data_IF_409185315602
#
_entry.id   IF_409185315602
#
_cell.length_a   1.000
_cell.length_b   1.000
_cell.length_c   1.000
_cell.angle_alpha   90.00
_cell.angle_beta   90.00
_cell.angle_gamma   90.00
#
_symmetry.space_group_name_H-M   'P 1'
#
loop_
_entity.id
_entity.type
_entity.pdbx_description
1 polymer ?
#
# COMPACT_ATOMS: atom_id res chain seq x y z
N UNK A 1 -35.62 16.31 56.36
CA UNK A 1 -35.52 14.98 56.75
C UNK A 1 -36.44 13.84 55.82
N UNK A 2 -36.85 12.71 55.82
CA UNK A 2 -37.70 11.80 54.55
C UNK A 2 -38.08 12.34 53.14
N UNK A 3 -37.74 11.55 51.75
CA UNK A 3 -37.83 10.10 51.82
C UNK A 3 -37.31 9.74 50.56
N UNK A 4 -35.78 8.54 50.45
CA UNK A 4 -35.51 8.26 49.53
C UNK A 4 -36.28 6.62 49.69
N UNK A 5 -37.37 6.40 48.62
CA UNK A 5 -38.15 5.21 48.41
C UNK A 5 -37.84 4.79 46.92
N UNK A 6 -36.96 4.56 46.93
CA UNK A 6 -36.55 3.29 45.80
C UNK A 6 -37.00 1.69 45.87
N UNK A 7 -38.36 1.44 45.27
CA UNK A 7 -38.97 0.31 45.21
C UNK A 7 -38.58 -0.42 44.05
N UNK A 8 -37.12 0.02 43.52
CA UNK A 8 -36.86 -0.95 42.64
C UNK A 8 -36.12 -2.32 42.98
N UNK A 9 -36.29 -2.27 43.91
CA UNK A 9 -35.20 -4.25 44.87
C UNK A 9 -36.53 -4.85 45.27
N UNK A 10 -37.62 -4.58 45.51
CA UNK A 10 -38.99 -5.05 46.01
C UNK A 10 -38.90 -4.91 47.67
N UNK A 11 -39.96 -5.17 47.97
CA UNK A 11 -40.04 -5.43 49.70
C UNK A 11 -38.90 -6.47 50.32
N UNK A 12 -38.94 -6.24 51.78
CA UNK A 12 -37.62 -7.49 52.38
C UNK A 12 -38.51 -8.92 52.41
N UNK A 13 -39.86 -8.96 52.06
CA UNK A 13 -40.75 -10.45 51.93
C UNK A 13 -40.57 -10.79 50.37
N UNK A 14 -40.94 -9.71 49.59
CA UNK A 14 -39.99 -10.81 48.42
C UNK A 14 -38.83 -10.84 48.08
N UNK A 15 -37.70 -9.92 48.64
CA UNK A 15 -36.29 -10.76 48.65
C UNK A 15 -35.93 -11.41 49.47
N UNK A 16 -36.87 -11.91 50.38
CA UNK A 16 -36.79 -12.71 51.45
C UNK A 16 -36.93 -14.10 50.60
N UNK A 17 -38.52 -14.10 50.00
CA UNK A 17 -39.20 -15.06 49.25
C UNK A 17 -38.00 -15.61 48.03
N UNK A 18 -37.75 -14.22 47.48
CA UNK A 18 -36.76 -15.10 46.19
C UNK A 18 -35.58 -15.72 46.55
N UNK A 19 -34.65 -15.10 48.16
CA UNK A 19 -33.75 -15.86 48.37
C UNK A 19 -34.35 -17.39 48.81
N UNK A 20 -35.21 -17.43 49.57
CA UNK A 20 -35.41 -18.79 50.11
C UNK A 20 -36.07 -19.93 48.59
N UNK A 21 -36.48 -19.46 47.50
CA UNK A 21 -36.46 -19.91 46.57
C UNK A 21 -35.16 -20.72 45.77
N UNK A 22 -34.29 -19.50 45.57
CA UNK A 22 -32.76 -19.84 44.68
C UNK A 22 -32.31 -20.94 46.22
N UNK A 23 -32.31 -20.45 47.06
CA UNK A 23 -31.71 -21.93 48.17
C UNK A 23 -32.27 -22.93 48.20
N UNK A 24 -33.53 -23.11 47.67
CA UNK A 24 -33.98 -24.96 47.39
C UNK A 24 -33.82 -24.74 45.86
N UNK A 25 -33.54 -24.48 44.85
CA UNK A 25 -33.56 -24.17 43.52
C UNK A 25 -32.60 -25.42 42.91
N UNK A 26 -32.94 -26.90 42.85
CA UNK A 26 -32.22 -27.35 41.91
C UNK A 26 -31.81 -27.01 40.87
N UNK A 27 -30.43 -26.51 40.18
CA UNK A 27 -30.20 -26.61 39.10
C UNK A 27 -29.63 -27.43 38.45
N UNK A 28 -29.04 -28.43 38.85
CA UNK A 28 -29.20 -29.69 37.84
C UNK A 28 -30.35 -30.50 37.16
N UNK A 29 -31.43 -30.63 38.44
CA UNK A 29 -32.57 -31.20 38.03
C UNK A 29 -33.42 -30.28 36.75
N UNK A 30 -33.06 -28.52 37.04
CA UNK A 30 -34.29 -27.96 36.42
C UNK A 30 -33.17 -28.49 34.56
N UNK A 31 -31.71 -28.37 34.60
CA UNK A 31 -31.07 -28.17 33.79
C UNK A 31 -31.52 -29.73 32.78
N UNK A 32 -31.53 -30.94 33.38
CA UNK A 32 -32.34 -32.19 33.04
C UNK A 32 -33.10 -32.07 31.97
N UNK A 33 -34.46 -31.31 33.55
CA UNK A 33 -35.76 -31.25 32.76
C UNK A 33 -35.76 -30.42 31.48
N UNK A 34 -35.05 -29.13 31.36
CA UNK A 34 -35.30 -28.48 30.06
C UNK A 34 -34.27 -28.88 28.79
N UNK A 35 -33.94 -29.93 28.67
CA UNK A 35 -33.04 -30.19 27.27
C UNK A 35 -32.18 -29.34 27.09
N UNK A 36 -31.73 -27.91 28.10
CA UNK A 36 -30.78 -27.35 27.37
C UNK A 36 -29.71 -27.57 27.25
N UNK A 37 -28.91 -28.72 27.43
CA UNK A 37 -27.44 -28.85 27.47
C UNK A 37 -27.30 -29.46 25.96
N UNK A 38 -28.51 -28.76 24.72
CA UNK A 38 -28.09 -28.52 23.70
C UNK A 38 -27.96 -27.06 23.13
N UNK A 39 -27.22 -26.71 23.97
CA UNK A 39 -27.03 -24.71 24.05
C UNK A 39 -25.32 -25.38 23.20
N UNK A 40 -25.45 -24.66 21.68
CA UNK A 40 -24.05 -24.50 21.20
C UNK A 40 -22.89 -23.64 21.72
N UNK A 41 -23.17 -23.81 23.04
CA UNK A 41 -21.48 -23.86 23.57
C UNK A 41 -20.67 -24.12 24.51
N UNK A 42 -20.73 -25.28 23.76
CA UNK A 42 -19.75 -25.95 23.35
C UNK A 42 -18.81 -25.06 22.97
N UNK A 43 -17.06 -24.41 23.47
CA UNK A 43 -16.06 -23.98 22.81
C UNK A 43 -16.03 -25.11 21.97
N UNK A 44 -16.27 -24.44 20.57
CA UNK A 44 -15.74 -24.25 19.54
C UNK A 44 -14.66 -23.05 19.47
N UNK A 45 -13.83 -23.56 20.10
CA UNK A 45 -12.41 -22.89 19.44
C UNK A 45 -12.82 -23.23 18.10
N UNK A 46 -13.37 -23.15 17.27
CA UNK A 46 -13.26 -22.56 15.82
C UNK A 46 -11.63 -23.21 15.67
N UNK A 47 -11.06 -24.25 15.48
CA UNK A 47 -9.97 -24.49 14.70
C UNK A 47 -10.79 -23.92 13.50
N UNK A 48 -10.01 -22.49 13.25
CA UNK A 48 -9.67 -21.64 11.97
C UNK A 48 -9.90 -23.01 11.52
N UNK A 49 -10.72 -23.38 10.23
CA UNK A 49 -10.28 -24.32 8.92
C UNK A 49 -9.47 -23.45 8.46
N UNK A 50 -7.82 -24.02 8.52
CA UNK A 50 -6.55 -23.79 7.96
C UNK A 50 -7.13 -22.92 6.48
N UNK A 51 -7.38 -21.59 6.40
CA UNK A 51 -8.10 -21.36 5.44
C UNK A 51 -6.64 -22.30 3.88
N UNK A 52 -7.06 -22.24 3.48
CA UNK A 52 -6.22 -23.16 1.81
C UNK A 52 -5.67 -21.86 1.13
N UNK A 53 -4.63 -21.40 2.11
CA UNK A 53 -3.75 -19.96 1.52
C UNK A 53 -2.61 -20.63 0.54
N UNK A 54 -2.78 -21.99 0.03
CA UNK A 54 -1.72 -23.18 -1.22
C UNK A 54 -1.75 -21.85 -2.11
N UNK A 55 -3.19 -21.31 -2.73
CA UNK A 55 -3.07 -20.19 -3.49
C UNK A 55 -2.63 -19.30 -3.37
N UNK A 56 -2.35 -18.39 -2.32
CA UNK A 56 -2.19 -16.99 -2.04
C UNK A 56 -0.56 -16.98 -2.13
N UNK A 57 -0.02 -15.72 -2.46
CA UNK A 57 1.63 -15.35 -2.45
C UNK A 57 2.24 -14.16 -1.61
N UNK A 58 2.82 -14.86 -1.37
CA UNK A 58 3.68 -13.10 -0.67
C UNK A 58 5.12 -12.74 -1.37
N UNK A 59 5.16 -12.06 -2.14
CA UNK A 59 6.37 -11.76 -2.54
C UNK A 59 7.79 -11.31 -1.07
N UNK A 60 7.05 -10.59 -0.15
CA UNK A 60 7.57 -10.13 0.87
C UNK A 60 7.68 -11.29 2.28
N UNK A 61 7.80 -12.53 2.09
CA UNK A 61 7.73 -13.51 2.76
C UNK A 61 8.92 -13.44 3.50
N UNK A 62 9.14 -13.47 4.89
CA UNK A 62 10.38 -13.53 6.01
C UNK A 62 10.76 -12.48 6.12
N UNK A 63 10.18 -11.12 5.67
CA UNK A 63 10.77 -9.68 5.42
C UNK A 63 10.20 -9.61 7.42
N UNK A 64 10.92 -8.78 7.79
CA UNK A 64 10.82 -8.39 9.53
C UNK A 64 9.93 -7.25 9.40
N UNK A 65 9.84 -6.01 8.48
CA UNK A 65 8.76 -5.28 8.34
C UNK A 65 7.96 -5.51 7.09
N UNK A 66 7.59 -6.66 7.12
CA UNK A 66 6.42 -6.70 6.04
C UNK A 66 5.38 -8.01 6.85
N UNK A 67 4.39 -7.48 5.70
CA UNK A 67 2.82 -8.37 6.52
C UNK A 67 3.35 -9.79 6.06
N UNK A 68 3.28 -10.95 7.21
CA UNK A 68 2.82 -12.49 7.19
C UNK A 68 1.73 -12.99 6.57
N UNK A 69 1.34 -13.93 5.93
CA UNK A 69 0.29 -14.49 5.98
C UNK A 69 0.07 -15.39 7.03
N UNK A 70 1.05 -15.67 7.66
CA UNK A 70 0.38 -16.18 9.35
C UNK A 70 0.17 -15.17 10.33
N UNK A 71 -0.10 -14.16 10.01
CA UNK A 71 -0.71 -13.69 11.04
C UNK A 71 -2.03 -12.34 10.57
N UNK A 72 -2.64 -11.73 10.91
CA UNK A 72 -3.79 -10.68 10.48
C UNK A 72 -3.19 -9.34 10.24
N UNK A 73 -4.21 -8.85 9.49
CA UNK A 73 -3.77 -7.11 8.78
C UNK A 73 -3.43 -6.26 10.41
N UNK A 74 -4.44 -6.50 11.21
CA UNK A 74 -4.46 -6.29 13.33
C UNK A 74 -3.23 -6.34 13.53
N UNK A 75 -2.80 -7.67 13.25
CA UNK A 75 -1.68 -7.85 14.26
C UNK A 75 -0.24 -7.43 13.53
N UNK A 76 -0.50 -7.57 12.13
CA UNK A 76 0.54 -6.48 11.47
C UNK A 76 0.67 -4.88 11.96
N UNK A 77 -0.04 -4.50 11.48
CA UNK A 77 -0.06 -3.08 11.95
C UNK A 77 0.16 -2.55 13.27
N UNK A 78 0.13 -3.78 14.41
CA UNK A 78 0.13 -3.24 15.65
C UNK A 78 1.31 -3.57 15.84
N UNK A 79 2.26 -4.77 15.35
CA UNK A 79 3.72 -5.28 14.93
C UNK A 79 4.48 -3.77 14.55
N UNK A 80 4.07 -3.46 14.14
CA UNK A 80 5.30 -2.67 13.08
C UNK A 80 4.37 -1.36 12.24
N UNK A 81 4.26 -0.64 13.20
CA UNK A 81 3.64 0.87 13.14
C UNK A 81 4.01 1.79 12.33
N UNK A 82 4.38 2.23 11.23
CA UNK A 82 4.91 3.15 10.82
C UNK A 82 5.65 4.74 11.39
N UNK A 83 4.69 4.81 12.83
CA UNK A 83 5.33 6.10 12.93
C UNK A 83 6.02 5.82 14.80
N UNK A 84 6.57 4.43 14.79
CA UNK A 84 7.02 4.27 15.69
C UNK A 84 8.12 3.32 15.51
N UNK A 85 8.26 2.22 14.58
CA UNK A 85 9.17 2.01 13.55
C UNK A 85 10.36 2.42 12.72
N UNK A 86 11.60 2.35 13.63
CA UNK A 86 12.79 2.74 13.24
C UNK A 86 13.09 2.16 11.71
N UNK A 87 13.58 3.25 10.55
CA UNK A 87 13.82 2.57 9.39
C UNK A 87 15.65 2.06 9.95
N UNK A 88 16.16 0.86 9.33
CA UNK A 88 16.95 0.59 9.25
C UNK A 88 17.93 0.34 7.73
N UNK A 89 19.10 0.34 7.26
CA UNK A 89 19.27 -0.38 6.19
C UNK A 89 18.99 -2.07 5.75
N UNK A 90 18.59 -2.68 6.62
CA UNK A 90 18.53 -3.82 6.51
C UNK A 90 16.66 -3.40 6.12
N UNK A 91 15.75 -2.77 6.52
CA UNK A 91 14.15 -3.07 6.50
C UNK A 91 13.79 -1.57 6.27
N UNK A 92 14.34 -0.52 5.03
CA UNK A 92 14.32 0.74 5.33
C UNK A 92 12.56 0.70 4.51
N UNK A 93 11.43 0.09 4.46
CA UNK A 93 10.89 -0.23 4.38
C UNK A 93 9.57 -0.97 5.03
N UNK A 94 8.08 -0.99 5.19
CA UNK A 94 7.10 -1.42 5.32
C UNK A 94 6.54 -2.27 4.28
N UNK A 95 6.08 -3.20 4.58
CA UNK A 95 5.46 -3.86 2.77
C UNK A 95 4.01 -4.79 3.67
N UNK A 96 3.46 -4.03 2.45
CA UNK A 96 2.61 -5.34 2.58
C UNK A 96 1.83 -5.56 0.29
N UNK A 97 1.58 -6.86 0.96
CA UNK A 97 0.87 -7.33 -0.31
C UNK A 97 0.26 -7.57 -0.72
N UNK A 98 -0.82 -7.85 -1.96
CA UNK A 98 -1.77 -8.09 -2.25
C UNK A 98 -1.48 -9.76 -2.79
N UNK A 99 -2.07 -10.40 -2.02
CA UNK A 99 -2.17 -11.99 -2.05
C UNK A 99 -2.58 -12.84 -3.02
N UNK A 100 -3.24 -12.39 -4.13
CA UNK A 100 -3.71 -13.13 -5.08
C UNK A 100 -3.20 -12.63 -6.10
N UNK A 101 -2.27 -11.82 -6.37
CA UNK A 101 -1.64 -11.06 -7.50
C UNK A 101 -0.16 -11.73 -7.14
N UNK A 102 0.03 -12.56 -8.01
CA UNK A 102 1.56 -13.27 -7.96
C UNK A 102 2.51 -12.17 -8.88
N UNK A 103 3.94 -12.68 -7.93
CA UNK A 103 5.03 -11.36 -8.08
C UNK A 103 6.17 -12.73 -7.87
N UNK A 104 7.62 -12.34 -8.49
CA UNK A 104 8.91 -13.16 -7.99
C UNK A 104 8.91 -12.53 -6.56
N UNK A 105 9.50 -13.44 -5.72
CA UNK A 105 9.86 -12.93 -4.41
C UNK A 105 11.05 -11.92 -4.25
N UNK A 106 11.01 -10.96 -3.38
CA UNK A 106 11.55 -9.33 -3.38
C UNK A 106 13.34 -9.72 -3.47
N UNK A 107 13.75 -10.95 -3.05
CA UNK A 107 15.20 -11.48 -3.26
C UNK A 107 15.43 -11.70 -4.56
N UNK A 108 14.84 -12.71 -5.12
CA UNK A 108 14.96 -13.01 -6.29
C UNK A 108 14.45 -12.01 -7.57
N UNK A 109 14.09 -10.90 -7.61
CA UNK A 109 13.34 -9.91 -8.74
C UNK A 109 15.00 -9.92 -8.95
N UNK A 110 15.10 -8.93 -10.33
CA UNK A 110 16.26 -8.28 -11.18
C UNK A 110 16.74 -6.78 -10.60
N UNK A 111 15.30 -6.24 -9.89
CA UNK A 111 15.34 -4.99 -9.20
C UNK A 111 16.05 -4.87 -8.11
N UNK A 112 16.63 -5.66 -7.48
CA UNK A 112 17.74 -5.76 -6.53
C UNK A 112 19.31 -5.44 -6.51
N UNK A 113 19.03 -5.66 -8.51
CA UNK A 113 20.55 -5.37 -8.06
C UNK A 113 21.01 -4.06 -8.85
N UNK A 114 19.85 -3.05 -9.12
CA UNK A 114 19.88 -1.74 -9.43
C UNK A 114 20.06 -0.44 -8.33
N UNK A 115 20.42 0.10 -8.37
CA UNK A 115 20.94 0.96 -7.03
C UNK A 115 18.88 1.99 -7.35
N UNK A 116 18.75 2.04 -6.21
CA UNK A 116 17.12 2.65 -5.32
C UNK A 116 16.46 1.63 -6.60
N UNK A 117 16.41 0.39 -7.11
CA UNK A 117 15.55 -0.11 -7.60
C UNK A 117 15.01 -0.92 -6.51
N UNK A 118 16.01 -1.32 -5.50
CA UNK A 118 15.59 -2.58 -3.88
C UNK A 118 14.44 -1.92 -3.72
N UNK A 119 14.10 -1.14 -3.64
CA UNK A 119 13.17 -0.22 -2.66
C UNK A 119 11.60 -0.15 -3.66
N UNK A 120 11.65 -0.69 -4.74
CA UNK A 120 10.95 -0.82 -5.62
C UNK A 120 10.06 -2.25 -5.61
N UNK A 121 8.50 -2.32 -5.55
CA UNK A 121 8.19 -3.65 -5.99
C UNK A 121 8.84 -4.46 -6.41
N UNK A 122 8.93 -6.14 -6.53
CA UNK A 122 9.29 -6.74 -7.19
C UNK A 122 8.77 -7.10 -8.37
N UNK A 123 9.26 -6.92 -9.39
CA UNK A 123 8.58 -7.56 -11.09
C UNK A 123 7.92 -8.59 -11.07
N UNK A 124 7.04 -8.52 -12.49
CA UNK A 124 6.46 -9.76 -13.05
C UNK A 124 7.44 -11.01 -13.37
N UNK A 125 6.88 -12.05 -13.32
CA UNK A 125 7.34 -13.11 -13.88
C UNK A 125 7.44 -13.08 -15.48
N UNK A 126 8.44 -12.50 -15.93
CA UNK A 126 9.38 -13.01 -17.38
C UNK A 126 9.47 -11.28 -18.01
N UNK A 127 9.46 -10.63 -17.13
CA UNK A 127 9.94 -9.35 -16.75
C UNK A 127 12.04 -9.38 -17.42
N UNK A 128 12.11 -8.39 -18.13
CA UNK A 128 13.72 -8.45 -19.16
C UNK A 128 14.13 -6.76 -18.31
N UNK A 129 14.60 -7.04 -17.09
CA UNK A 129 14.53 -5.58 -16.47
C UNK A 129 16.38 -5.00 -16.72
N UNK A 130 17.21 -5.82 -17.18
CA UNK A 130 18.32 -5.57 -17.83
C UNK A 130 18.28 -4.53 -18.86
N UNK A 131 17.90 -5.21 -19.96
CA UNK A 131 17.74 -4.80 -21.04
C UNK A 131 16.56 -3.91 -21.41
N UNK A 132 15.70 -3.40 -20.49
CA UNK A 132 14.77 -2.51 -20.27
C UNK A 132 15.70 -0.52 -19.66
N UNK A 133 16.87 -0.96 -18.86
CA UNK A 133 17.67 -0.25 -18.29
C UNK A 133 18.68 0.05 -19.40
N UNK A 134 19.74 -0.93 -20.17
CA UNK A 134 20.34 -0.88 -21.12
C UNK A 134 20.07 0.05 -22.01
N UNK A 135 18.48 -0.45 -22.87
CA UNK A 135 17.98 0.30 -23.90
C UNK A 135 17.29 1.91 -23.16
N UNK A 136 17.12 2.11 -22.27
CA UNK A 136 16.28 3.03 -21.28
C UNK A 136 17.72 4.17 -21.31
N UNK A 137 18.32 3.45 -20.88
CA UNK A 137 19.91 4.56 -20.62
C UNK A 137 20.61 5.17 -21.94
N UNK A 138 20.50 4.36 -22.92
CA UNK A 138 21.08 4.59 -24.13
C UNK A 138 20.08 5.86 -24.99
N UNK A 139 18.72 5.40 -24.74
CA UNK A 139 17.53 6.86 -25.28
C UNK A 139 17.93 8.25 -24.21
N UNK A 140 18.09 7.69 -23.04
CA UNK A 140 18.47 9.40 -22.26
C UNK A 140 19.98 9.69 -22.42
N UNK A 141 20.85 9.38 -23.30
CA UNK A 141 22.49 9.53 -23.58
C UNK A 141 22.11 10.03 -24.98
N UNK A 142 21.20 9.53 -25.83
CA UNK A 142 20.67 10.58 -27.24
C UNK A 142 20.12 11.82 -26.73
N UNK A 143 19.08 11.97 -25.60
CA UNK A 143 18.72 12.76 -25.32
C UNK A 143 19.32 13.84 -24.71
N UNK A 144 20.55 13.15 -24.15
CA UNK A 144 21.93 14.17 -23.58
C UNK A 144 22.49 14.98 -24.31
N UNK A 145 23.05 14.36 -25.81
CA UNK A 145 24.02 15.00 -26.41
C UNK A 145 23.27 15.88 -27.56
N UNK A 146 21.45 15.42 -27.46
CA UNK A 146 20.99 16.75 -28.33
C UNK A 146 20.44 17.59 -27.70
N UNK A 147 20.33 17.67 -26.48
CA UNK A 147 20.60 18.91 -25.37
C UNK A 147 21.66 19.70 -25.33
N UNK A 148 22.62 18.87 -25.44
CA UNK A 148 23.66 19.46 -25.19
C UNK A 148 24.11 20.20 -26.31
N UNK A 149 23.80 19.74 -27.70
CA UNK A 149 24.35 20.41 -28.74
C UNK A 149 22.83 21.61 -29.09
N UNK A 150 21.61 21.50 -28.37
CA UNK A 150 20.81 22.52 -28.54
C UNK A 150 21.33 23.54 -27.81
N UNK A 151 22.06 23.58 -26.39
CA UNK A 151 22.66 24.74 -25.78
C UNK A 151 23.73 25.21 -26.60
N UNK A 152 24.32 24.68 -27.27
CA UNK A 152 25.18 25.12 -27.86
C UNK A 152 25.14 25.75 -28.93
N UNK A 153 24.03 25.65 -29.56
CA UNK A 153 23.68 26.12 -31.33
C UNK A 153 23.83 27.26 -31.15
N UNK A 154 23.86 28.36 -30.76
CA UNK A 154 23.46 29.81 -30.56
C UNK A 154 21.87 30.39 -31.30
N UNK A 155 21.30 29.26 -30.93
CA UNK A 155 19.60 29.56 -30.98
C UNK A 155 19.09 30.54 -30.08
N UNK A 156 17.88 31.02 -30.27
CA UNK A 156 17.03 31.75 -29.36
C UNK A 156 16.76 31.18 -28.45
N UNK A 157 16.61 31.41 -26.77
CA UNK A 157 16.34 30.70 -25.75
C UNK A 157 15.32 29.92 -25.47
N UNK A 158 14.27 30.38 -26.14
CA UNK A 158 13.01 29.92 -26.36
C UNK A 158 12.44 28.80 -27.32
N UNK A 159 13.94 28.80 -28.20
CA UNK A 159 13.83 27.63 -29.09
C UNK A 159 14.21 26.11 -28.56
N UNK A 160 15.71 26.98 -28.23
CA UNK A 160 16.55 25.43 -27.20
C UNK A 160 15.60 25.21 -26.05
N UNK A 161 14.94 26.06 -25.08
CA UNK A 161 14.28 24.93 -24.32
C UNK A 161 12.84 24.56 -24.91
N UNK A 162 12.03 24.78 -25.79
CA UNK A 162 11.40 23.81 -26.55
C UNK A 162 11.57 22.46 -27.32
N UNK A 163 12.78 22.48 -27.63
CA UNK A 163 13.29 21.12 -28.52
C UNK A 163 14.39 20.18 -27.52
N UNK A 164 14.53 21.07 -26.31
CA UNK A 164 15.08 20.16 -25.35
C UNK A 164 13.70 19.46 -24.28
N UNK A 165 12.93 20.47 -24.39
CA UNK A 165 12.06 19.38 -23.73
C UNK A 165 10.99 18.48 -24.90
N UNK A 166 11.22 18.52 -26.00
CA UNK A 166 10.75 17.93 -27.16
C UNK A 166 11.77 16.44 -27.00
N UNK A 167 12.93 16.74 -26.89
CA UNK A 167 13.93 15.81 -27.04
C UNK A 167 13.94 14.32 -25.45
N UNK A 168 13.71 15.25 -24.36
CA UNK A 168 12.93 14.71 -23.13
C UNK A 168 11.84 13.74 -23.34
N UNK A 169 10.76 14.34 -23.77
CA UNK A 169 9.44 13.93 -24.18
C UNK A 169 9.41 12.60 -24.87
N UNK A 170 10.34 12.36 -26.37
CA UNK A 170 10.24 11.53 -27.26
C UNK A 170 10.83 10.32 -26.45
N UNK A 171 12.25 10.41 -25.05
CA UNK A 171 13.01 9.59 -24.92
C UNK A 171 11.89 9.09 -23.70
N UNK A 172 11.27 9.76 -22.97
CA UNK A 172 10.47 9.01 -21.97
C UNK A 172 9.76 7.83 -22.77
N UNK A 173 8.14 8.93 -24.02
CA UNK A 173 7.79 8.02 -24.38
C UNK A 173 8.33 6.49 -24.93
N UNK A 174 9.24 6.38 -25.68
CA UNK A 174 10.33 5.75 -25.86
C UNK A 174 10.68 4.35 -25.50
N UNK A 175 11.17 4.81 -23.46
CA UNK A 175 11.50 3.91 -22.34
C UNK A 175 10.38 3.67 -22.06
N UNK A 176 9.20 4.24 -22.19
CA UNK A 176 7.90 3.69 -21.27
C UNK A 176 7.59 2.60 -22.34
N UNK A 177 7.70 2.91 -24.42
CA UNK A 177 7.48 2.02 -24.66
C UNK A 177 8.79 0.32 -24.92
N UNK A 178 9.05 0.83 -24.30
CA UNK A 178 10.58 -0.57 -24.16
C UNK A 178 10.47 -1.00 -23.01
N UNK A 179 9.69 -0.47 -21.83
CA UNK A 179 9.37 -0.84 -20.83
C UNK A 179 7.99 -1.96 -20.55
N UNK A 180 7.44 -1.68 -21.50
CA UNK A 180 5.95 -2.05 -21.87
C UNK A 180 6.31 -3.67 -23.05
N UNK A 181 7.03 -3.40 -23.55
CA UNK A 181 7.53 -4.65 -24.26
C UNK A 181 8.14 -5.55 -24.14
N UNK A 182 9.01 -5.39 -22.52
CA UNK A 182 9.77 -6.14 -21.51
C UNK A 182 9.45 -6.34 -20.90
N UNK A 183 8.09 -6.08 -20.42
CA UNK A 183 7.20 -6.46 -18.96
C UNK A 183 7.67 -5.70 -17.75
N UNK A 184 8.32 -4.96 -17.85
CA UNK A 184 8.61 -3.64 -16.69
C UNK A 184 7.77 -2.97 -16.41
N UNK A 185 6.31 -2.79 -15.75
CA UNK A 185 5.54 -2.67 -16.27
C UNK A 185 4.97 -1.89 -15.11
N UNK A 186 5.73 -2.17 -13.78
CA UNK A 186 5.17 -1.82 -12.63
C UNK A 186 5.21 -0.12 -12.05
N UNK A 187 4.60 0.64 -11.41
CA UNK A 187 4.08 1.93 -11.34
C UNK A 187 3.40 2.20 -9.99
N UNK A 188 3.47 3.25 -9.02
CA UNK A 188 3.01 3.31 -8.23
C UNK A 188 2.27 5.25 -8.55
N UNK A 189 1.13 4.74 -7.19
CA UNK A 189 0.73 6.04 -6.36
C UNK A 189 1.19 6.30 -5.28
N UNK A 190 2.10 7.68 -5.39
CA UNK A 190 2.29 8.07 -4.11
C UNK A 190 1.41 9.22 -3.46
N UNK A 191 1.33 8.86 -1.92
CA UNK A 191 0.62 9.50 -1.04
C UNK A 191 1.48 10.10 -0.17
N UNK A 192 1.75 11.43 0.16
CA UNK A 192 2.33 12.13 1.44
C UNK A 192 1.53 12.58 2.47
N UNK A 193 1.62 11.50 3.55
CA UNK A 193 0.67 11.21 4.95
C UNK A 193 1.54 12.12 5.72
N UNK A 194 1.00 13.40 6.70
CA UNK A 194 1.61 13.48 8.09
C UNK A 194 1.56 12.30 8.83
N UNK A 195 2.81 12.93 9.36
CA UNK A 195 3.60 12.30 10.46
C UNK A 195 2.20 11.36 11.70
N UNK A 196 1.63 11.95 12.19
CA UNK A 196 0.41 11.58 12.80
C UNK A 196 -0.84 11.24 12.37
N UNK A 197 -0.70 10.99 11.10
CA UNK A 197 -2.27 10.66 10.66
C UNK A 197 -1.52 8.89 9.89
N UNK A 198 -0.26 9.06 9.90
CA UNK A 198 0.61 7.79 9.16
C UNK A 198 -0.06 6.31 9.55
N UNK A 199 0.09 6.36 10.85
CA UNK A 199 -0.42 4.38 11.25
C UNK A 199 -1.74 4.43 10.69
N UNK A 200 -2.74 5.31 11.32
CA UNK A 200 -4.44 5.38 10.53
C UNK A 200 -4.39 5.05 9.23
N UNK A 201 -4.27 5.78 8.30
CA UNK A 201 -3.86 5.83 6.56
C UNK A 201 -3.05 4.78 6.45
N UNK A 202 -2.36 3.99 6.72
CA UNK A 202 -1.36 2.74 6.87
C UNK A 202 -2.44 1.94 7.17
N UNK A 203 -2.82 1.84 7.87
CA UNK A 203 -3.97 0.35 7.92
C UNK A 203 -5.28 0.49 7.00
N UNK A 204 -5.70 1.58 6.55
CA UNK A 204 -6.75 1.79 5.76
C UNK A 204 -5.76 0.90 4.50
N UNK A 205 -4.95 1.44 3.98
CA UNK A 205 -3.80 1.09 2.76
C UNK A 205 -3.86 -0.49 2.88
N UNK A 206 -2.95 -0.89 4.19
CA UNK A 206 -2.81 -2.47 4.25
C UNK A 206 -3.92 -3.59 4.09
N UNK A 207 -5.50 -3.01 4.68
CA UNK A 207 -6.31 -3.82 4.75
C UNK A 207 -6.91 -3.83 3.00
N UNK A 208 -7.05 -2.79 2.69
CA UNK A 208 -8.07 -2.63 1.46
C UNK A 208 -6.54 -3.06 0.43
N UNK A 209 -5.48 -3.63 0.17
CA UNK A 209 -4.24 -4.07 -0.40
C UNK A 209 -4.40 -5.53 -0.34
N UNK A 210 -3.85 -5.93 1.49
CA UNK A 210 -4.81 -7.55 1.38
C UNK A 210 -6.16 -8.11 0.86
N UNK A 211 -7.08 -7.35 1.00
CA UNK A 211 -8.28 -7.71 0.62
C UNK A 211 -8.22 -7.28 -1.34
N UNK A 212 -7.70 -7.39 -1.86
CA UNK A 212 -7.99 -7.27 -3.09
C UNK A 212 -8.52 -5.95 -4.05
N UNK A 213 -8.76 -4.96 -2.95
CA UNK A 213 -9.23 -3.79 -3.53
C UNK A 213 -7.95 -2.81 -4.24
N UNK A 214 -7.07 -2.58 -3.84
CA UNK A 214 -5.72 -2.00 -3.98
C UNK A 214 -5.45 -2.63 -5.32
N UNK A 215 -3.96 -2.16 -5.86
CA UNK A 215 -3.38 -3.08 -6.89
C UNK A 215 -2.10 -4.10 -6.37
N UNK A 216 -0.79 -4.75 -6.42
CA UNK A 216 -0.70 -5.70 -6.71
C UNK A 216 0.53 -5.11 -5.23
N UNK A 217 0.17 -4.34 -4.41
CA UNK A 217 1.31 -4.50 -3.14
C UNK A 217 1.29 -2.70 -2.76
N UNK A 218 1.67 -2.82 -1.57
CA UNK A 218 1.87 -0.92 -0.98
C UNK A 218 3.10 -1.01 0.12
N UNK A 219 3.66 -0.10 0.32
CA UNK A 219 4.91 0.05 0.62
C UNK A 219 4.87 1.62 1.65
N UNK A 220 5.13 1.86 2.99
CA UNK A 220 5.21 2.91 3.63
C UNK A 220 6.54 3.06 4.14
N UNK A 221 7.34 4.54 4.17
CA UNK A 221 8.23 4.68 5.00
C UNK A 221 8.48 4.83 6.21
N UNK A 222 8.89 4.28 7.20
CA UNK A 222 8.75 4.35 8.22
C UNK A 222 9.62 5.26 9.20
N UNK A 223 9.78 5.37 10.45
CA UNK A 223 10.15 6.98 11.30
C UNK A 223 11.73 7.14 10.79
N UNK A 224 12.38 7.36 10.33
CA UNK A 224 13.52 8.25 10.00
C UNK A 224 14.10 8.99 11.07
N UNK A 225 15.33 8.67 10.92
CA UNK A 225 15.90 9.32 12.03
C UNK A 225 17.03 10.87 11.25
N UNK A 226 17.12 10.38 10.07
CA UNK A 226 17.75 11.62 9.45
C UNK A 226 16.63 12.03 9.06
N UNK A 227 15.91 12.41 8.31
CA UNK A 227 14.89 12.90 7.47
C UNK A 227 13.83 13.64 8.15
N UNK A 228 13.85 14.86 8.27
CA UNK A 228 13.47 15.77 8.98
C UNK A 228 12.19 16.18 7.95
N UNK A 229 11.48 15.35 7.23
CA UNK A 229 10.06 15.89 6.44
C UNK A 229 9.32 15.94 7.73
N UNK A 230 7.95 16.60 7.61
CA UNK A 230 6.81 16.15 8.41
C UNK A 230 5.62 15.28 8.04
N UNK A 231 6.20 14.61 6.92
CA UNK A 231 4.98 13.66 6.13
C UNK A 231 5.94 12.46 5.79
N UNK A 232 5.34 10.99 5.41
CA UNK A 232 5.99 9.87 5.61
C UNK A 232 5.20 9.83 4.44
N UNK A 233 5.89 9.01 3.15
CA UNK A 233 5.45 8.50 1.86
C UNK A 233 4.64 7.08 1.56
N UNK A 234 3.87 7.27 1.31
CA UNK A 234 2.91 5.59 1.17
C UNK A 234 3.01 5.65 -0.18
N UNK A 235 3.26 4.47 -0.92
CA UNK A 235 3.59 4.13 -1.94
C UNK A 235 2.37 3.00 -2.52
N UNK A 236 1.54 3.09 -3.46
CA UNK A 236 -0.07 1.85 -3.80
C UNK A 236 0.26 1.39 -4.98
N UNK A 237 1.24 0.56 -5.33
CA UNK A 237 1.26 -0.14 -6.72
C UNK A 237 0.36 -1.13 -7.79
N UNK A 238 0.44 -0.70 -9.02
CA UNK A 238 0.10 -1.21 -9.59
C UNK A 238 0.74 -2.26 -10.66
N UNK A 239 -0.13 -3.09 -11.41
CA UNK A 239 0.66 -4.02 -12.26
C UNK A 239 1.17 -3.35 -13.58
N UNK A 240 0.37 -2.39 -13.98
CA UNK A 240 0.45 -2.40 -15.35
C UNK A 240 0.63 -0.90 -15.56
N UNK A 241 1.05 -0.09 -15.74
CA UNK A 241 0.59 1.75 -16.10
C UNK A 241 0.58 2.06 -17.34
N UNK A 242 0.14 1.03 -17.93
CA UNK A 242 0.16 1.46 -19.18
C UNK A 242 -1.61 1.22 -19.74
N UNK A 243 -1.85 0.61 -18.19
CA UNK A 243 -3.70 0.06 -18.29
C UNK A 243 -3.96 1.51 -17.00
N UNK A 244 -4.29 2.07 -18.36
CA UNK A 244 -5.29 3.12 -17.61
C UNK A 244 -6.45 3.15 -16.39
N UNK A 245 -6.92 1.67 -17.20
CA UNK A 245 -8.55 1.23 -15.99
C UNK A 245 -7.89 1.24 -14.71
N UNK A 246 -7.00 -0.24 -14.39
CA UNK A 246 -6.93 -0.06 -13.28
C UNK A 246 -5.79 0.89 -12.52
N UNK A 247 -5.09 1.37 -13.33
CA UNK A 247 -4.42 2.66 -12.63
C UNK A 247 -5.58 3.37 -12.09
N UNK A 248 -6.69 4.25 -12.79
CA UNK A 248 -8.01 5.04 -11.84
C UNK A 248 -8.56 4.31 -11.49
N UNK A 249 -8.49 2.90 -11.58
CA UNK A 249 -9.50 2.33 -10.40
C UNK A 249 -9.04 2.56 -8.77
N UNK A 250 -7.80 2.01 -9.21
CA UNK A 250 -6.85 2.03 -7.60
C UNK A 250 -6.87 4.01 -7.47
N UNK A 251 -6.68 5.03 -7.88
CA UNK A 251 -6.93 6.04 -7.67
C UNK A 251 -8.50 6.01 -7.00
N UNK A 252 -9.36 5.57 -7.65
CA UNK A 252 -10.91 5.99 -7.18
C UNK A 252 -11.02 4.90 -6.20
N UNK A 253 -10.26 4.05 -5.89
CA UNK A 253 -10.31 3.26 -5.08
C UNK A 253 -9.90 3.91 -3.76
N UNK A 254 -8.95 4.67 -3.41
CA UNK A 254 -8.12 5.55 -2.60
C UNK A 254 -8.93 6.77 -2.18
N UNK A 255 -10.08 7.04 -3.21
CA UNK A 255 -10.54 8.18 -2.68
C UNK A 255 -11.88 8.17 -2.22
N UNK A 256 -12.59 6.44 -2.21
CA UNK A 256 -13.55 6.44 -1.57
C UNK A 256 -12.64 5.99 -0.43
N UNK A 257 -11.61 5.26 -0.23
CA UNK A 257 -11.26 4.98 1.35
C UNK A 257 -10.81 6.49 2.04
N UNK A 258 -11.25 7.71 1.78
CA UNK A 258 -10.74 8.99 2.06
C UNK A 258 -9.60 9.75 1.86
N UNK A 259 -8.21 8.40 1.31
CA UNK A 259 -7.12 8.51 1.68
C UNK A 259 -6.58 10.03 0.53
N UNK A 260 -7.22 10.48 -0.55
CA UNK A 260 -7.27 11.18 -1.45
C UNK A 260 -9.02 11.81 -1.56
N UNK A 261 -8.01 13.37 -1.03
CA UNK A 261 -9.86 14.58 -1.26
C UNK A 261 -9.86 15.33 -2.28
N UNK A 262 -11.09 15.59 -2.53
CA UNK A 262 -10.68 16.22 -3.76
C UNK A 262 -10.04 18.00 -3.81
N UNK A 263 -9.94 18.25 -2.31
CA UNK A 263 -9.75 19.64 -2.26
C UNK A 263 -8.02 19.57 -2.01
N UNK A 264 -7.96 18.62 -1.64
CA UNK A 264 -5.96 18.44 -1.52
C UNK A 264 -5.21 18.60 -2.71
N UNK A 265 -3.78 18.15 -2.70
CA UNK A 265 -3.14 18.35 -3.44
C UNK A 265 -3.15 16.91 -4.20
N UNK A 266 -3.12 16.93 -5.87
CA UNK A 266 -3.32 15.77 -6.12
C UNK A 266 -2.03 14.76 -6.34
N UNK A 267 -2.02 13.51 -5.98
CA UNK A 267 -1.11 12.72 -5.93
C UNK A 267 -0.58 12.10 -7.52
N UNK A 268 0.74 11.89 -7.27
CA UNK A 268 1.22 11.80 -8.68
C UNK A 268 1.58 9.89 -9.32
N UNK A 269 1.66 9.60 -9.96
CA UNK A 269 1.77 8.36 -10.38
C UNK A 269 3.28 8.26 -11.10
N UNK A 270 3.80 7.67 -10.44
CA UNK A 270 5.60 7.31 -11.55
C UNK A 270 5.73 5.79 -11.36
N UNK A 271 5.77 5.20 -12.92
CA UNK A 271 6.47 3.92 -13.13
C UNK A 271 7.60 3.62 -12.79
N UNK A 272 8.02 2.45 -12.53
CA UNK A 272 9.27 2.01 -11.63
C UNK A 272 10.31 2.06 -12.42
N UNK A 273 10.00 1.86 -13.98
CA UNK A 273 10.88 1.71 -15.06
C UNK A 273 11.76 4.00 -15.09
N UNK A 274 11.22 4.65 -14.49
CA UNK A 274 11.71 6.25 -14.04
C UNK A 274 12.75 5.75 -13.06
N UNK A 275 12.41 4.87 -12.00
CA UNK A 275 12.68 4.78 -11.04
C UNK A 275 14.32 3.73 -11.00
N UNK A 276 13.78 2.90 -11.63
CA UNK A 276 15.53 2.38 -12.17
C UNK A 276 16.39 3.02 -13.59
N UNK A 277 16.01 3.43 -14.30
CA UNK A 277 16.83 5.06 -15.06
C UNK A 277 17.31 6.49 -14.28
N UNK A 278 16.59 6.81 -12.84
CA UNK A 278 17.27 7.74 -11.87
C UNK A 278 16.59 8.90 -12.72
N UNK A 279 15.54 8.36 -13.40
CA UNK A 279 14.77 9.50 -13.67
C UNK A 279 13.41 10.59 -12.92
N UNK A 280 14.07 11.37 -11.81
CA UNK A 280 13.48 12.11 -10.59
C UNK A 280 13.28 13.64 -11.26
N UNK A 281 12.46 14.18 -9.94
CA UNK A 281 12.46 15.50 -10.59
C UNK A 281 13.50 16.67 -10.19
N UNK A 282 13.29 17.29 -11.18
CA UNK A 282 14.60 18.20 -12.02
C UNK A 282 15.76 17.21 -12.55
N UNK A 283 15.18 15.91 -13.20
CA UNK A 283 16.69 15.48 -14.22
C UNK A 283 17.24 16.88 -14.94
N UNK A 284 17.82 16.52 -16.05
CA UNK A 284 18.87 16.90 -16.97
C UNK A 284 18.19 16.92 -18.23
N UNK A 285 16.83 16.04 -18.28
CA UNK A 285 16.61 15.52 -19.76
C UNK A 285 15.01 16.34 -19.92
N UNK A 286 14.43 17.05 -18.45
CA UNK A 286 13.21 17.89 -18.53
C UNK A 286 11.92 17.04 -18.41
N UNK A 287 12.39 15.57 -18.26
CA UNK A 287 11.41 14.34 -18.01
C UNK A 287 10.52 15.00 -17.12
N UNK A 288 9.01 14.36 -17.40
CA UNK A 288 8.02 14.99 -16.14
C UNK A 288 8.57 13.26 -15.01
N UNK A 289 8.66 13.06 -13.88
CA UNK A 289 8.77 12.27 -12.96
C UNK A 289 7.55 11.52 -12.74
N UNK A 290 6.06 11.97 -13.14
CA UNK A 290 5.11 11.42 -13.20
C UNK A 290 4.33 11.06 -14.85
N UNK A 291 3.52 10.12 -14.88
CA UNK A 291 2.93 9.98 -16.22
C UNK A 291 1.55 10.61 -16.02
N UNK A 292 0.67 10.32 -14.80
CA UNK A 292 -0.29 10.66 -14.57
C UNK A 292 -0.55 11.21 -13.21
N UNK A 293 -1.32 11.92 -12.99
CA UNK A 293 -2.22 12.77 -11.75
C UNK A 293 -3.68 12.47 -11.45
N UNK A 294 -4.05 12.19 -9.71
CA UNK A 294 -5.18 12.01 -9.31
C UNK A 294 -6.51 12.84 -10.23
N UNK A 295 -5.55 14.32 -10.24
CA UNK A 295 -6.91 15.32 -10.65
C UNK A 295 -7.45 15.06 -12.43
N UNK A 296 -6.37 14.55 -12.94
CA UNK A 296 -6.68 14.00 -14.21
C UNK A 296 -7.48 13.35 -14.20
N UNK A 297 -6.76 12.18 -13.48
CA UNK A 297 -7.45 10.35 -13.35
C UNK A 297 -8.91 10.29 -13.33
N UNK A 298 -9.37 11.15 -11.80
CA UNK A 298 -10.81 11.05 -11.54
C UNK A 298 -11.27 12.10 -12.06
N UNK A 299 -10.94 12.96 -13.00
CA UNK A 299 -12.18 13.90 -13.64
C UNK A 299 -13.10 13.15 -14.23
N UNK A 300 -14.56 13.32 -13.91
CA UNK A 300 -15.48 12.58 -14.87
C UNK A 300 -15.66 13.53 -16.09
N UNK A 301 -15.43 12.38 -17.24
CA UNK A 301 -15.54 12.48 -18.16
C UNK A 301 -16.84 13.07 -19.04
#
# INVERSE_FOLDING_TARGET
MSSEDSDFYGDDEVLADLKAKVKIFDVEGWWEQHQTLDTPLKMQAQKKEAVDISHLHNPYAKLKNAWQLTETIEEFVQRVPPATTDETPEDPWIWVCNPYISRKAKHEASNQTIPGGEDEAPEEFGADLPSVVEGGMARLHLASEFIDACKNSGNHPNIITRECRKAGMDAAKDILNLARALRVRCGKWMLFCPVHQVNEMWEIVAKATANNELGIGAKVAPRSTTDKRTDRLICVYTADFSDTQDVRRVAEKLKQLGLIQARDRPIYYKPDVYTYLGIARGNPWEIRASIYDSKSMLKKA
#
